data_IF_362151373331
#
_entry.id   IF_362151373331
#
_cell.length_a   1.000
_cell.length_b   1.000
_cell.length_c   1.000
_cell.angle_alpha   90.00
_cell.angle_beta   90.00
_cell.angle_gamma   90.00
#
_symmetry.space_group_name_H-M   'P 1'
#
loop_
_entity.id
_entity.type
_entity.pdbx_description
1 polymer ?
#
# COMPACT_ATOMS: atom_id res chain seq x y z
N UNK A 1 20.43 1.93 11.43
CA UNK A 1 18.76 2.44 11.28
C UNK A 1 19.07 2.57 9.59
N UNK A 2 18.16 2.04 8.97
CA UNK A 2 18.13 2.76 7.79
C UNK A 2 17.13 4.08 7.26
N UNK A 3 17.34 4.80 7.47
CA UNK A 3 16.28 6.46 7.58
C UNK A 3 15.18 6.26 6.33
N UNK A 4 13.89 5.56 6.14
CA UNK A 4 13.10 5.30 5.21
C UNK A 4 12.79 6.84 5.07
N UNK A 5 12.76 7.45 4.01
CA UNK A 5 12.38 8.83 3.18
C UNK A 5 10.91 8.68 2.75
N UNK A 6 9.64 9.36 3.11
CA UNK A 6 8.65 9.56 2.92
C UNK A 6 8.20 10.81 1.96
N UNK A 7 7.52 10.41 0.83
CA UNK A 7 7.29 11.05 -0.58
C UNK A 7 5.64 11.32 -0.92
N UNK A 8 5.50 12.51 -1.44
CA UNK A 8 4.08 12.20 -2.29
C UNK A 8 3.82 11.27 -3.30
N UNK A 9 2.91 10.44 -2.74
CA UNK A 9 3.18 9.12 -4.10
C UNK A 9 3.44 7.74 -3.40
N UNK A 10 3.92 7.96 -2.11
CA UNK A 10 3.96 6.59 -1.72
C UNK A 10 3.20 5.74 -0.94
N UNK A 11 3.06 4.69 -1.01
CA UNK A 11 2.01 3.60 -0.44
C UNK A 11 2.06 3.38 0.92
N UNK A 12 1.61 4.04 1.91
CA UNK A 12 1.89 3.52 3.36
C UNK A 12 0.96 2.54 4.20
N UNK A 13 1.15 1.37 4.83
CA UNK A 13 0.26 1.16 6.13
C UNK A 13 0.51 1.82 7.05
N UNK A 14 -0.67 2.54 7.94
CA UNK A 14 -1.23 3.40 8.85
C UNK A 14 -1.69 2.79 9.91
N UNK A 15 -1.46 3.36 11.03
CA UNK A 15 -2.68 2.74 12.18
C UNK A 15 -3.25 4.26 12.56
N UNK A 16 -5.00 3.98 12.81
CA UNK A 16 -5.63 5.11 14.02
C UNK A 16 -6.47 4.60 14.47
N UNK A 17 -7.01 4.92 15.22
CA UNK A 17 -8.10 4.76 16.37
C UNK A 17 -9.15 3.49 16.02
N UNK A 18 -9.24 3.64 14.51
CA UNK A 18 -10.18 2.78 13.56
C UNK A 18 -9.60 1.79 12.75
N UNK A 19 -7.77 1.47 13.30
CA UNK A 19 -7.30 0.41 12.85
C UNK A 19 -6.30 0.63 12.09
N UNK A 20 -5.74 -0.69 11.10
CA UNK A 20 -4.88 -0.45 10.28
C UNK A 20 -5.99 -0.19 8.86
N UNK A 21 -4.78 0.36 7.74
CA UNK A 21 -5.05 0.63 6.56
C UNK A 21 -3.81 0.85 6.03
N UNK A 22 -4.22 1.15 4.44
CA UNK A 22 -3.43 1.46 3.21
C UNK A 22 -4.20 3.14 2.43
N UNK A 23 -2.74 3.87 2.24
CA UNK A 23 -2.98 5.27 1.82
C UNK A 23 -2.49 5.33 1.10
N UNK A 24 -2.49 6.24 0.16
CA UNK A 24 -1.37 6.87 -0.55
C UNK A 24 -1.20 8.23 0.09
N UNK A 25 0.28 8.73 0.12
CA UNK A 25 0.53 9.62 0.48
C UNK A 25 0.62 11.14 -0.55
N UNK A 26 -0.47 11.94 0.09
CA UNK A 26 -0.52 13.06 -0.58
C UNK A 26 0.53 14.46 -0.75
N UNK A 27 1.00 14.49 0.63
CA UNK A 27 2.01 15.14 1.00
C UNK A 27 1.96 15.53 2.66
N UNK A 28 2.75 16.98 2.98
CA UNK A 28 2.88 17.10 4.89
C UNK A 28 2.04 18.24 4.82
N UNK A 29 1.53 18.32 6.05
CA UNK A 29 0.92 19.81 6.34
C UNK A 29 1.17 19.54 7.58
N UNK A 30 1.73 21.36 8.39
CA UNK A 30 2.04 21.42 9.77
C UNK A 30 2.57 19.91 10.17
N UNK A 31 4.05 19.60 9.64
CA UNK A 31 4.58 18.19 10.37
C UNK A 31 3.76 16.94 10.25
N UNK A 32 2.75 16.57 9.52
CA UNK A 32 1.93 15.62 9.74
C UNK A 32 2.01 15.73 8.15
N UNK A 33 1.56 13.90 7.61
CA UNK A 33 1.69 13.50 6.63
C UNK A 33 0.28 13.63 6.45
N UNK A 34 -0.31 13.84 5.16
CA UNK A 34 -1.50 13.66 4.57
C UNK A 34 -1.93 13.05 3.64
N UNK A 35 -2.82 11.60 3.81
CA UNK A 35 -2.95 10.71 2.88
C UNK A 35 -4.38 10.44 2.31
N UNK A 36 -4.74 9.69 1.19
CA UNK A 36 -5.87 9.53 0.46
C UNK A 36 -6.06 7.92 1.15
N UNK A 37 -7.11 7.65 1.83
CA UNK A 37 -7.20 6.06 2.10
C UNK A 37 -7.21 5.17 0.73
N UNK A 38 -6.63 3.94 0.86
CA UNK A 38 -7.35 3.14 -0.86
C UNK A 38 -8.80 2.80 -0.95
N UNK A 39 -9.13 2.60 0.26
CA UNK A 39 -10.64 2.26 0.77
C UNK A 39 -11.95 3.26 0.74
N UNK A 40 -10.71 4.45 -0.01
CA UNK A 40 -12.35 5.62 -0.19
C UNK A 40 -12.36 6.57 1.13
N UNK A 41 -12.34 5.82 2.10
CA UNK A 41 -13.05 7.05 3.60
C UNK A 41 -11.79 7.93 3.51
N UNK A 42 -12.68 9.11 4.56
CA UNK A 42 -11.58 9.94 4.86
C UNK A 42 -10.52 9.52 5.91
N UNK A 43 -9.26 10.58 5.43
CA UNK A 43 -8.40 10.01 6.68
C UNK A 43 -7.84 11.78 7.33
N UNK A 44 -7.74 11.79 8.63
CA UNK A 44 -6.77 12.52 9.30
C UNK A 44 -5.05 12.80 9.05
N UNK A 45 -4.87 13.67 9.46
CA UNK A 45 -3.19 14.35 9.05
C UNK A 45 -2.78 13.00 9.92
N UNK A 46 -1.58 12.14 9.55
CA UNK A 46 -1.18 11.48 10.59
C UNK A 46 0.43 11.48 10.88
N UNK A 47 0.69 11.58 12.51
CA UNK A 47 1.76 11.94 12.71
C UNK A 47 2.71 10.80 12.29
N UNK A 48 4.08 10.55 12.24
CA UNK A 48 5.55 9.90 11.54
C UNK A 48 5.03 8.25 12.24
N UNK A 49 4.86 8.26 13.68
CA UNK A 49 4.30 7.12 14.52
C UNK A 49 3.56 6.67 14.16
N UNK A 50 2.45 6.81 13.24
CA UNK A 50 1.19 6.40 12.47
C UNK A 50 1.62 5.31 11.53
N UNK A 51 2.85 5.57 10.57
CA UNK A 51 3.29 4.89 9.73
C UNK A 51 3.91 3.79 10.30
N UNK A 52 3.15 2.35 9.78
CA UNK A 52 3.86 0.94 9.77
C UNK A 52 4.99 0.44 9.27
N UNK A 53 4.37 1.15 7.94
CA UNK A 53 5.24 0.71 6.53
C UNK A 53 4.93 1.30 5.37
N UNK A 54 5.98 1.84 4.59
CA UNK A 54 5.75 2.04 3.33
C UNK A 54 6.60 1.50 2.14
N UNK A 55 6.02 1.21 1.30
CA UNK A 55 6.18 0.71 0.13
C UNK A 55 6.24 1.95 -1.05
N UNK A 56 7.49 1.91 -2.11
CA UNK A 56 7.85 2.35 -2.61
C UNK A 56 7.28 1.81 -3.89
N UNK A 57 7.38 2.95 -4.84
CA UNK A 57 6.82 2.03 -6.16
C UNK A 57 7.94 1.05 -6.55
N UNK A 58 7.51 0.07 -7.43
CA UNK A 58 8.77 -0.83 -8.11
C UNK A 58 9.43 -0.26 -8.86
N UNK A 59 8.61 0.68 -9.63
CA UNK A 59 8.80 1.37 -10.99
C UNK A 59 8.33 0.56 -12.27
N UNK A 60 9.14 0.87 -13.62
CA UNK A 60 9.13 0.71 -14.45
C UNK A 60 9.29 -0.85 -14.22
N UNK A 61 8.84 -1.94 -15.14
CA UNK A 61 9.18 -3.24 -14.94
C UNK A 61 10.65 -3.61 -15.99
N UNK A 62 11.53 -3.90 -15.77
CA UNK A 62 13.04 -3.90 -16.85
C UNK A 62 12.17 -4.78 -17.53
N UNK A 63 11.36 -5.70 -18.08
CA UNK A 63 11.13 -6.43 -19.02
C UNK A 63 9.75 -6.30 -19.00
N UNK A 64 9.41 -6.72 -19.85
CA UNK A 64 7.42 -7.13 -20.19
C UNK A 64 7.41 -8.29 -19.46
N UNK A 65 5.95 -8.39 -18.12
CA UNK A 65 5.97 -9.69 -17.81
C UNK A 65 5.63 -10.65 -18.76
N UNK A 66 6.78 -12.04 -18.61
CA UNK A 66 6.24 -13.10 -19.48
C UNK A 66 5.44 -13.87 -18.35
N UNK A 67 4.19 -14.29 -19.12
CA UNK A 67 3.06 -14.83 -18.41
C UNK A 67 3.49 -16.41 -18.12
N UNK A 68 2.98 -16.79 -17.31
CA UNK A 68 3.66 -18.35 -17.00
C UNK A 68 2.51 -18.83 -17.55
N UNK A 69 2.19 -19.91 -17.94
CA UNK A 69 1.19 -20.53 -18.33
C UNK A 69 0.36 -20.98 -17.10
N UNK A 70 -0.54 -20.72 -16.34
CA UNK A 70 -1.49 -21.19 -15.91
C UNK A 70 -1.91 -22.81 -15.41
N UNK A 71 -1.32 -23.79 -14.57
CA UNK A 71 -1.32 -25.04 -14.77
C UNK A 71 -3.04 -25.33 -14.26
N UNK A 72 -4.06 -26.00 -15.01
CA UNK A 72 -5.10 -26.54 -14.76
C UNK A 72 -4.93 -26.90 -12.74
N UNK A 73 -5.52 -25.77 -12.12
CA UNK A 73 -5.76 -26.41 -10.80
C UNK A 73 -6.67 -27.60 -10.56
N UNK A 74 -6.08 -28.39 -10.13
CA UNK A 74 -7.22 -29.79 -9.89
C UNK A 74 -8.84 -29.35 -10.20
N UNK A 75 -9.54 -29.14 -11.19
CA UNK A 75 -11.16 -29.47 -10.80
C UNK A 75 -12.06 -30.09 -9.82
N UNK A 76 -12.65 -29.78 -9.37
CA UNK A 76 -13.10 -30.13 -8.29
C UNK A 76 -14.06 -31.17 -9.00
N UNK A 77 -13.80 -32.14 -8.56
CA UNK A 77 -14.63 -33.29 -8.63
C UNK A 77 -16.16 -33.77 -8.06
N UNK A 78 -17.08 -32.97 -8.31
CA UNK A 78 -18.34 -33.67 -7.66
C UNK A 78 -18.99 -34.75 -8.14
N UNK A 79 -18.65 -35.95 -7.02
CA UNK A 79 -19.08 -37.04 -6.66
C UNK A 79 -20.21 -36.83 -6.18
N UNK A 80 -21.35 -37.40 -7.28
CA UNK A 80 -22.47 -37.56 -7.28
C UNK A 80 -23.19 -38.57 -6.51
#
# INVERSE_FOLDING_TARGET
MSSVRISPGDLVLAQDSAGRFHAVVQGTRLGRITVQRCDGRPARPLALRDVLQVFKPAGTPDAPPRPEPLKPTAQLHLDL
#
